data_IF_738326504136
#
_entry.id   IF_738326504136
#
_cell.length_a   1.000
_cell.length_b   1.000
_cell.length_c   1.000
_cell.angle_alpha   90.00
_cell.angle_beta   90.00
_cell.angle_gamma   90.00
#
_symmetry.space_group_name_H-M   'P 1'
#
loop_
_entity.id
_entity.type
_entity.pdbx_description
1 polymer ?
#
# COMPACT_ATOMS: atom_id res chain seq x y z
N UNK A 1 11.70 0.68 -17.11
CA UNK A 1 11.45 1.21 -15.90
C UNK A 1 10.65 0.80 -15.16
N UNK A 2 11.22 0.49 -14.07
CA UNK A 2 10.34 -0.56 -12.89
C UNK A 2 9.95 1.14 -11.93
N UNK A 3 8.61 0.85 -12.18
CA UNK A 3 7.56 1.97 -11.00
C UNK A 3 7.79 1.62 -9.96
N UNK A 4 8.37 2.18 -8.96
CA UNK A 4 8.51 2.24 -7.54
C UNK A 4 8.45 3.24 -7.05
N UNK A 5 7.47 3.19 -5.53
CA UNK A 5 7.27 4.51 -4.56
C UNK A 5 8.64 5.21 -4.15
N UNK A 6 8.22 6.49 -3.98
CA UNK A 6 9.38 7.15 -3.75
C UNK A 6 8.81 7.76 -2.06
N UNK A 7 7.95 8.30 -2.06
CA UNK A 7 6.87 8.70 -1.27
C UNK A 7 5.67 8.27 -0.77
N UNK A 8 5.12 8.38 0.90
CA UNK A 8 4.17 7.89 1.09
C UNK A 8 3.29 9.25 1.88
N UNK A 9 2.72 9.62 2.01
CA UNK A 9 2.01 10.49 3.02
C UNK A 9 0.93 10.42 3.02
N UNK A 10 -0.14 9.58 4.51
CA UNK A 10 -1.12 9.22 4.75
C UNK A 10 -1.40 10.29 5.90
N UNK A 11 -2.68 10.02 6.44
CA UNK A 11 -3.14 10.61 7.44
C UNK A 11 -4.26 10.06 7.27
N UNK A 12 -4.39 9.93 8.92
CA UNK A 12 -6.19 9.30 9.75
C UNK A 12 -6.52 10.34 11.03
N UNK A 13 -7.92 10.23 10.97
CA UNK A 13 -8.48 11.02 12.10
C UNK A 13 -9.40 9.94 12.59
N UNK A 14 -9.19 9.64 13.75
CA UNK A 14 -10.79 8.74 14.82
C UNK A 14 -10.95 10.10 15.50
N UNK A 15 -11.97 9.38 16.23
CA UNK A 15 -12.75 10.66 17.57
C UNK A 15 -11.73 10.82 18.60
N UNK A 16 -10.17 10.18 18.69
CA UNK A 16 -9.69 10.19 19.62
C UNK A 16 -8.41 11.01 19.37
N UNK A 17 -7.77 11.01 17.69
CA UNK A 17 -6.75 11.09 17.76
C UNK A 17 -6.66 11.63 16.14
N UNK A 18 -5.68 12.12 16.00
CA UNK A 18 -5.25 12.44 14.37
C UNK A 18 -3.40 11.85 14.34
N UNK A 19 -3.25 10.70 13.37
CA UNK A 19 -2.24 9.94 12.89
C UNK A 19 -2.11 10.78 11.54
N UNK A 20 -0.28 11.18 11.19
CA UNK A 20 -0.15 11.28 10.24
C UNK A 20 1.69 10.36 10.10
N UNK A 21 1.55 9.81 9.00
CA UNK A 21 2.95 8.68 8.26
C UNK A 21 3.17 9.80 7.20
N UNK A 22 4.45 9.96 7.06
CA UNK A 22 5.36 10.31 5.95
C UNK A 22 6.39 8.93 5.89
N UNK A 23 6.57 8.37 4.47
CA UNK A 23 7.36 7.51 4.72
C UNK A 23 8.37 7.81 3.15
N UNK A 24 9.28 7.70 3.51
CA UNK A 24 10.53 7.93 2.22
C UNK A 24 10.90 6.20 2.35
N UNK A 25 10.55 5.84 0.51
CA UNK A 25 11.52 4.84 0.44
C UNK A 25 12.78 4.96 -0.30
N UNK A 26 13.95 4.53 0.36
CA UNK A 26 14.80 4.81 -0.48
C UNK A 26 15.70 2.98 -0.86
N UNK A 27 16.39 3.31 -1.64
CA UNK A 27 17.16 2.12 -2.03
C UNK A 27 17.70 1.02 -1.67
N UNK A 28 17.93 1.40 0.12
CA UNK A 28 18.58 0.60 0.84
C UNK A 28 17.99 0.53 2.49
N UNK A 29 16.88 1.17 2.71
CA UNK A 29 15.84 1.38 3.93
C UNK A 29 14.83 2.38 3.67
N UNK A 30 13.78 1.88 4.28
CA UNK A 30 12.59 2.69 4.49
C UNK A 30 12.79 3.76 5.53
N UNK A 31 12.24 4.46 5.41
CA UNK A 31 12.15 6.00 6.94
C UNK A 31 11.03 6.22 6.89
N UNK A 32 9.94 6.01 8.36
CA UNK A 32 9.18 6.25 9.03
C UNK A 32 8.95 7.14 9.82
N UNK A 33 8.39 8.52 9.59
CA UNK A 33 8.01 9.40 10.41
C UNK A 33 6.38 9.14 11.12
N UNK A 34 5.79 9.11 12.32
CA UNK A 34 4.94 9.08 12.65
C UNK A 34 4.33 10.05 13.84
N UNK A 35 3.47 11.18 13.52
CA UNK A 35 2.67 12.35 14.46
C UNK A 35 1.91 11.56 14.26
N UNK A 36 1.41 11.84 16.27
CA UNK A 36 -0.01 11.21 16.86
C UNK A 36 0.07 12.57 17.52
N UNK A 37 -1.38 13.38 17.38
CA UNK A 37 -2.18 14.33 17.37
C UNK A 37 -2.74 14.25 18.13
N UNK A 38 -3.55 14.01 19.58
CA UNK A 38 -4.49 13.55 20.24
C UNK A 38 -5.24 14.67 20.43
N UNK A 39 -6.96 14.14 20.44
CA UNK A 39 -7.65 15.09 20.97
C UNK A 39 -8.00 16.02 21.98
N UNK A 40 -7.19 15.04 23.08
CA UNK A 40 -6.28 15.53 24.73
C UNK A 40 -5.16 15.30 24.38
N UNK A 41 -4.13 15.84 25.06
CA UNK A 41 -3.07 15.12 25.26
C UNK A 41 -2.09 16.11 24.44
N UNK A 42 -0.28 15.41 24.77
CA UNK A 42 0.69 16.31 24.14
C UNK A 42 1.07 15.31 22.88
N UNK A 43 0.82 15.97 21.23
CA UNK A 43 1.51 15.56 20.39
C UNK A 43 2.85 15.15 20.54
N UNK A 44 3.15 13.41 19.81
CA UNK A 44 4.03 12.89 19.73
C UNK A 44 4.39 12.50 18.28
N UNK A 45 5.59 12.47 18.44
CA UNK A 45 6.83 12.46 16.91
C UNK A 45 7.80 11.49 17.19
N UNK A 46 7.86 10.34 16.22
CA UNK A 46 8.60 9.03 16.10
C UNK A 46 8.93 8.99 15.17
N UNK A 47 10.59 8.10 14.58
CA UNK A 47 10.50 8.16 13.49
C UNK A 47 11.29 6.75 13.54
N UNK A 48 11.00 5.69 12.83
CA UNK A 48 11.16 4.26 12.86
C UNK A 48 12.10 4.51 11.01
N UNK A 49 13.38 3.07 11.18
CA UNK A 49 14.23 2.97 10.00
C UNK A 49 14.25 1.43 9.80
N UNK A 50 13.50 1.31 8.72
CA UNK A 50 13.76 -0.24 8.42
C UNK A 50 14.93 -0.44 7.60
N UNK A 51 16.10 -1.40 7.86
CA UNK A 51 16.94 -1.32 7.03
C UNK A 51 17.10 -2.04 5.74
N UNK A 52 16.07 -2.04 5.43
CA UNK A 52 15.95 -2.64 4.52
C UNK A 52 15.56 -2.27 3.32
N UNK A 53 15.60 -2.66 1.88
CA UNK A 53 15.22 -1.80 0.85
C UNK A 53 15.92 -2.37 -0.48
N UNK A 54 15.06 -2.42 -1.85
CA UNK A 54 14.10 -1.39 -1.86
C UNK A 54 12.43 -1.68 -1.56
N UNK A 55 11.38 -1.14 -0.88
CA UNK A 55 10.36 -1.95 -0.91
C UNK A 55 9.03 -0.66 -1.56
N UNK A 56 8.08 -1.02 -1.67
CA UNK A 56 6.59 -0.01 -1.82
C UNK A 56 5.88 -0.02 -0.79
N UNK A 57 5.43 0.67 -0.69
CA UNK A 57 3.45 0.85 -0.26
C UNK A 57 2.87 0.16 -0.87
N UNK A 58 1.50 -0.64 -0.48
CA UNK A 58 0.60 -0.99 -1.03
C UNK A 58 -0.10 -0.88 -2.06
N UNK A 59 -0.11 0.58 -2.06
CA UNK A 59 -1.11 1.92 -3.09
C UNK A 59 -0.48 0.97 -4.37
N UNK A 60 1.02 2.07 -3.95
CA UNK A 60 1.91 1.79 -5.29
C UNK A 60 2.64 0.66 -5.94
N UNK A 61 2.25 -0.50 -4.96
CA UNK A 61 2.27 -1.92 -5.71
C UNK A 61 0.87 -1.95 -6.28
N UNK A 62 0.15 -1.98 -6.31
CA UNK A 62 -1.28 -1.71 -6.63
C UNK A 62 -1.14 -1.13 -8.27
N UNK A 63 -0.87 0.03 -7.95
CA UNK A 63 -0.46 0.31 -9.57
C UNK A 63 0.75 0.12 -10.27
N UNK A 64 2.03 -0.69 -9.33
CA UNK A 64 3.10 -1.11 -10.36
C UNK A 64 2.05 -2.63 -10.90
N UNK A 65 1.48 -3.15 -10.79
CA UNK A 65 0.78 -4.46 -11.19
C UNK A 65 0.22 -3.79 -12.45
N UNK A 66 -0.30 -2.59 -12.74
CA UNK A 66 -0.72 -2.01 -14.16
C UNK A 66 0.26 -2.62 -15.46
N UNK A 67 1.76 -2.21 -14.71
CA UNK A 67 2.25 -2.28 -15.79
C UNK A 67 2.71 -3.96 -16.00
N UNK A 68 2.43 -5.05 -15.33
CA UNK A 68 2.29 -6.30 -15.43
C UNK A 68 1.71 -7.24 -16.74
N UNK A 69 1.95 -8.55 -16.68
CA UNK A 69 0.76 -9.32 -17.67
C UNK A 69 -0.06 -9.99 -16.56
N UNK A 70 -1.47 -9.40 -16.54
CA UNK A 70 -2.10 -10.26 -15.26
C UNK A 70 -2.94 -11.23 -16.24
N UNK A 71 -2.60 -12.33 -16.63
CA UNK A 71 -2.80 -13.68 -17.01
C UNK A 71 -3.49 -14.54 -16.06
N UNK A 72 -4.39 -15.23 -15.89
CA UNK A 72 -4.90 -16.13 -14.87
C UNK A 72 -3.96 -17.17 -14.38
N UNK A 73 -3.68 -17.14 -12.93
CA UNK A 73 -3.17 -17.77 -12.40
C UNK A 73 -2.15 -17.23 -12.26
N UNK A 74 -1.24 -16.17 -12.76
CA UNK A 74 -0.26 -15.36 -12.60
C UNK A 74 -0.37 -14.74 -10.76
N UNK A 75 1.21 -14.51 -10.65
CA UNK A 75 1.42 -14.45 -8.89
C UNK A 75 2.41 -13.49 -8.93
N UNK A 76 2.24 -12.23 -8.39
CA UNK A 76 3.50 -11.23 -7.96
C UNK A 76 3.39 -11.10 -6.30
N UNK A 77 4.60 -11.00 -6.08
CA UNK A 77 5.22 -11.23 -4.98
C UNK A 77 6.03 -9.62 -4.64
N UNK A 78 5.98 -9.40 -3.82
CA UNK A 78 6.61 -7.86 -2.97
C UNK A 78 6.53 -7.71 -1.56
N UNK A 79 7.89 -7.28 -1.03
CA UNK A 79 7.67 -6.75 0.10
C UNK A 79 6.86 -5.50 0.16
N UNK A 80 6.22 -4.62 0.93
CA UNK A 80 6.04 -3.40 1.36
C UNK A 80 6.01 -3.16 2.68
N UNK A 81 5.83 -2.08 3.01
CA UNK A 81 5.16 -1.09 3.82
C UNK A 81 5.25 0.09 4.43
N UNK A 82 3.75 0.02 4.30
CA UNK A 82 2.75 1.27 4.47
C UNK A 82 3.69 2.67 5.43
N UNK A 83 3.66 1.84 6.33
CA UNK A 83 3.79 2.76 7.70
C UNK A 83 5.35 2.20 8.43
N UNK A 84 5.27 1.40 9.67
CA UNK A 84 6.40 0.61 10.32
C UNK A 84 6.85 -0.50 9.96
N UNK A 85 6.72 -1.23 9.87
CA UNK A 85 5.96 -2.29 9.65
C UNK A 85 6.21 -2.93 8.48
N UNK A 86 7.52 -3.66 7.90
CA UNK A 86 7.32 -4.75 6.41
C UNK A 86 6.81 -5.87 6.47
N UNK A 87 5.65 -6.40 5.45
CA UNK A 87 5.10 -7.63 5.09
C UNK A 87 5.57 -8.05 3.78
N UNK A 88 5.00 -9.61 3.60
CA UNK A 88 5.20 -9.86 2.13
C UNK A 88 3.68 -9.80 1.80
N UNK A 89 3.60 -8.96 0.61
CA UNK A 89 2.24 -10.22 -0.22
C UNK A 89 2.70 -10.34 -1.71
N UNK A 90 1.54 -11.32 -1.38
CA UNK A 90 1.47 -11.82 -3.00
C UNK A 90 0.17 -11.82 -3.72
N UNK A 91 0.13 -11.03 -4.69
CA UNK A 91 -1.43 -11.18 -5.72
C UNK A 91 -1.31 -12.18 -6.41
N UNK A 92 -2.53 -12.55 -6.48
CA UNK A 92 -2.84 -13.74 -7.82
C UNK A 92 -4.13 -13.66 -8.36
N UNK A 93 -3.30 -13.83 -9.69
CA UNK A 93 -4.54 -13.33 -11.03
C UNK A 93 -5.78 -14.33 -11.12
N UNK A 94 -6.73 -14.39 -10.15
CA UNK A 94 -8.30 -15.17 -10.25
C UNK A 94 -9.35 -15.40 -11.54
N UNK A 95 -9.46 -14.15 -12.24
CA UNK A 95 -9.93 -14.24 -13.39
C UNK A 95 -10.54 -12.85 -13.79
N UNK A 96 -11.46 -12.99 -15.17
CA UNK A 96 -11.66 -11.55 -14.92
C UNK A 96 -13.51 -11.93 -14.63
N UNK A 97 -14.33 -10.20 -13.78
CA UNK A 97 -15.76 -10.30 -14.07
C UNK A 97 -15.92 -9.17 -13.96
N UNK A 98 -17.49 -9.01 -14.00
CA UNK A 98 -17.71 -7.63 -14.13
C UNK A 98 -18.45 -6.79 -13.03
N UNK A 99 -17.98 -5.88 -12.64
CA UNK A 99 -18.38 -4.86 -11.16
C UNK A 99 -19.18 -3.35 -12.02
N UNK A 100 -19.96 -3.30 -11.39
CA UNK A 100 -20.89 -2.08 -11.01
C UNK A 100 -20.46 -1.18 -10.43
N UNK A 101 -19.66 -0.30 -11.04
CA UNK A 101 -19.33 1.01 -10.45
C UNK A 101 -19.74 2.22 -11.23
N UNK A 102 -20.18 3.53 -10.85
CA UNK A 102 -20.21 4.37 -11.22
C UNK A 102 -21.98 4.37 -12.01
N UNK A 103 -22.75 3.58 -11.71
CA UNK A 103 -23.50 3.64 -12.40
C UNK A 103 -23.80 2.47 -13.46
N UNK A 104 -22.62 2.03 -13.45
CA UNK A 104 -21.96 1.49 -15.36
C UNK A 104 -21.69 -0.27 -14.67
N UNK A 105 -21.58 -0.94 -15.64
CA UNK A 105 -21.22 -2.29 -15.83
C UNK A 105 -19.55 -2.13 -16.66
N UNK A 106 -18.55 -2.46 -15.88
CA UNK A 106 -17.00 -2.47 -16.18
C UNK A 106 -16.62 -3.99 -16.29
N UNK A 107 -15.87 -4.58 -16.76
CA UNK A 107 -14.82 -4.96 -17.00
C UNK A 107 -13.97 -5.17 -15.91
N UNK A 108 -13.63 -6.30 -15.46
CA UNK A 108 -12.31 -6.06 -14.03
C UNK A 108 -11.37 -7.15 -13.77
N UNK A 109 -10.54 -7.06 -14.02
CA UNK A 109 -9.75 -8.15 -13.09
C UNK A 109 -9.50 -8.31 -11.87
N UNK A 110 -9.77 -9.70 -11.28
CA UNK A 110 -10.24 -10.14 -9.70
C UNK A 110 -8.43 -10.46 -9.14
N UNK A 111 -8.10 -9.71 -8.46
CA UNK A 111 -6.74 -10.33 -8.07
C UNK A 111 -7.31 -10.71 -6.25
N UNK A 112 -6.76 -11.96 -6.48
CA UNK A 112 -6.44 -12.40 -4.86
C UNK A 112 -5.20 -11.85 -4.26
N UNK A 113 -5.31 -11.58 -2.71
CA UNK A 113 -4.14 -10.58 -1.94
C UNK A 113 -3.96 -11.39 -0.52
N UNK A 114 -2.72 -11.89 -0.57
CA UNK A 114 -2.37 -12.74 0.63
C UNK A 114 -0.98 -11.68 0.84
N UNK A 115 -1.07 -12.19 2.68
CA UNK A 115 -0.39 -11.45 3.32
C UNK A 115 0.59 -12.27 4.18
N UNK A 116 1.85 -12.17 4.41
CA UNK A 116 2.71 -12.66 5.38
C UNK A 116 3.50 -11.86 6.12
N UNK A 117 3.75 -11.96 7.56
CA UNK A 117 4.39 -10.90 8.87
C UNK A 117 5.66 -11.46 7.96
N UNK A 118 6.53 -10.46 8.36
CA UNK A 118 7.87 -10.66 8.20
C UNK A 118 8.31 -10.37 9.69
N UNK A 119 9.58 -11.28 10.62
CA UNK A 119 10.21 -10.93 11.61
C UNK A 119 11.62 -10.23 10.91
N UNK A 120 11.29 -8.83 12.08
CA UNK A 120 12.21 -8.07 11.26
C UNK A 120 13.81 -8.71 12.04
N UNK A 121 13.87 -9.96 13.02
CA UNK A 121 15.09 -10.41 13.21
C UNK A 121 15.99 -10.74 12.93
N UNK A 122 14.92 -12.21 12.40
CA UNK A 122 15.18 -13.39 11.76
C UNK A 122 14.74 -13.55 10.56
N UNK A 123 14.24 -12.68 10.19
CA UNK A 123 13.53 -12.35 8.45
C UNK A 123 12.23 -13.77 8.05
N UNK A 124 12.48 -14.45 9.16
CA UNK A 124 11.43 -15.20 9.03
C UNK A 124 9.70 -15.25 8.41
N UNK A 125 9.11 -15.94 7.73
CA UNK A 125 7.79 -15.54 7.29
C UNK A 125 6.88 -16.33 8.09
N UNK A 126 5.83 -15.74 8.44
CA UNK A 126 4.34 -16.36 9.31
C UNK A 126 3.04 -15.75 9.11
N UNK A 127 2.32 -16.48 9.15
CA UNK A 127 0.94 -16.01 8.46
C UNK A 127 0.46 -14.97 9.38
N UNK A 128 -0.20 -13.90 8.62
CA UNK A 128 -0.91 -12.99 9.09
C UNK A 128 -2.70 -13.46 9.56
N UNK A 129 -2.39 -13.89 10.61
CA UNK A 129 -3.96 -14.85 11.25
C UNK A 129 -4.87 -13.27 11.22
N UNK A 130 -5.10 -12.19 11.58
CA UNK A 130 -6.00 -11.41 11.38
C UNK A 130 -6.49 -11.36 9.82
N UNK A 131 -6.18 -11.96 9.29
CA UNK A 131 -6.68 -11.60 7.70
C UNK A 131 -7.15 -12.84 7.17
N UNK A 132 -8.09 -13.12 6.32
CA UNK A 132 -8.26 -14.29 6.16
C UNK A 132 -8.13 -14.37 4.36
N UNK A 133 -9.18 -13.69 3.78
CA UNK A 133 -9.46 -13.20 2.50
C UNK A 133 -8.76 -11.89 2.18
N UNK A 134 -8.29 -11.35 1.52
CA UNK A 134 -8.40 -10.03 0.61
C UNK A 134 -8.67 -10.58 -0.92
N UNK A 135 -9.30 -9.65 -1.39
CA UNK A 135 -10.07 -9.61 -3.12
C UNK A 135 -9.46 -7.62 -3.69
N UNK A 136 -8.70 -7.65 -4.36
CA UNK A 136 -9.17 -6.74 -5.08
C UNK A 136 -9.51 -6.85 -6.47
N UNK A 137 -10.18 -5.42 -7.58
CA UNK A 137 -10.84 -5.81 -8.64
C UNK A 137 -9.80 -4.54 -9.18
N UNK A 138 -9.32 -4.33 -10.24
CA UNK A 138 -8.47 -3.29 -10.80
C UNK A 138 -9.49 -3.79 -12.56
N UNK A 139 -9.77 -2.09 -12.65
CA UNK A 139 -10.53 -2.49 -14.16
C UNK A 139 -9.81 -3.49 -15.40
N UNK A 140 -10.26 -3.87 -16.39
CA UNK A 140 -9.73 -4.26 -17.42
C UNK A 140 -9.69 -3.50 -18.80
N UNK A 141 -9.21 -2.12 -18.76
CA UNK A 141 -8.89 -1.47 -19.34
C UNK A 141 -7.17 -1.01 -19.58
N UNK A 142 -6.85 0.21 -20.16
CA UNK A 142 -5.29 0.52 -20.09
C UNK A 142 -5.01 1.38 -18.83
N UNK A 143 -6.16 1.69 -18.34
CA UNK A 143 -5.78 1.82 -16.60
C UNK A 143 -5.56 1.26 -16.11
N UNK A 144 -6.56 0.19 -15.49
CA UNK A 144 -6.17 -0.85 -14.43
C UNK A 144 -6.54 -0.42 -13.13
N UNK A 145 -7.25 0.73 -12.87
CA UNK A 145 -7.81 1.70 -11.34
C UNK A 145 -8.29 0.38 -10.80
N UNK A 146 -7.44 0.41 -9.29
CA UNK A 146 -8.28 -0.37 -8.39
C UNK A 146 -10.14 0.28 -8.29
N UNK A 147 -10.32 -0.84 -8.47
CA UNK A 147 -12.18 -0.08 -8.49
C UNK A 147 -12.84 -0.76 -7.18
N UNK A 148 -12.68 -1.69 -6.96
CA UNK A 148 -12.92 -2.29 -5.36
C UNK A 148 -12.35 -3.38 -5.01
N UNK A 149 -11.70 -3.18 -3.38
CA UNK A 149 -11.69 -4.23 -2.80
C UNK A 149 -12.07 -4.68 -1.21
N UNK A 150 -12.22 -6.30 -1.20
CA UNK A 150 -12.80 -6.54 -0.49
C UNK A 150 -11.55 -7.66 0.63
N UNK A 151 -12.09 -7.22 2.06
CA UNK A 151 -11.08 -8.31 2.97
C UNK A 151 -12.02 -8.61 3.97
N UNK A 152 -11.98 -10.14 4.29
CA UNK A 152 -12.67 -10.89 5.45
C UNK A 152 -11.81 -10.68 6.09
N UNK A 153 -11.62 -9.84 7.87
CA UNK A 153 -10.77 -9.65 8.56
C UNK A 153 -11.09 -11.11 10.07
N UNK A 154 -10.62 -10.75 11.15
CA UNK A 154 -10.45 -12.15 11.88
C UNK A 154 -12.34 -11.55 12.76
N UNK A 155 -12.73 -10.16 12.80
CA UNK A 155 -13.58 -9.80 13.34
C UNK A 155 -14.53 -8.59 12.43
N UNK A 156 -15.07 -9.57 11.27
CA UNK A 156 -15.79 -8.99 10.42
C UNK A 156 -15.25 -8.73 9.05
N UNK A 157 -15.72 -7.34 8.50
CA UNK A 157 -15.44 -7.51 6.99
C UNK A 157 -15.13 -6.08 6.50
N UNK A 158 -14.25 -5.55 5.90
CA UNK A 158 -13.61 -4.81 4.96
C UNK A 158 -14.33 -4.14 3.81
N UNK A 159 -14.55 -3.25 3.47
CA UNK A 159 -14.57 -2.96 1.82
C UNK A 159 -13.95 -1.28 1.67
N UNK A 160 -13.38 -1.13 0.49
CA UNK A 160 -13.41 0.15 -0.36
C UNK A 160 -13.73 0.24 -1.53
N UNK A 161 -14.29 0.80 -1.95
CA UNK A 161 -14.99 1.45 -3.54
C UNK A 161 -14.41 2.66 -3.40
N UNK A 162 -14.01 2.39 -4.78
CA UNK A 162 -13.59 3.81 -5.65
C UNK A 162 -14.89 4.86 -6.39
N UNK A 163 -15.23 6.20 -5.89
CA UNK A 163 -15.86 6.34 -5.88
C UNK A 163 -15.92 7.84 -6.93
N UNK A 164 -14.41 8.18 -7.56
CA UNK A 164 -14.07 8.68 -8.54
C UNK A 164 -12.71 9.23 -9.09
N UNK A 165 -12.17 9.34 -10.09
CA UNK A 165 -10.56 9.34 -10.01
C UNK A 165 -10.87 10.89 -11.33
N UNK A 166 -9.21 11.45 -11.17
CA UNK A 166 -9.09 12.82 -12.38
C UNK A 166 -7.52 12.45 -12.68
N UNK A 167 -7.48 12.54 -13.95
CA UNK A 167 -6.01 12.15 -14.36
C UNK A 167 -5.78 13.77 -14.71
N UNK A 168 -4.63 13.72 -13.67
CA UNK A 168 -3.23 15.25 -13.59
C UNK A 168 -2.91 15.17 -14.70
N UNK A 169 -2.79 16.81 -15.26
CA UNK A 169 -2.12 17.16 -16.50
C UNK A 169 -0.68 18.29 -15.86
N UNK A 170 -0.33 18.56 -17.11
CA UNK A 170 0.91 19.95 -17.34
C UNK A 170 1.27 20.09 -16.14
N UNK A 171 1.22 20.96 -15.42
CA UNK A 171 1.92 21.76 -13.90
C UNK A 171 1.39 20.57 -12.73
N UNK A 172 0.51 20.01 -12.70
CA UNK A 172 -0.09 19.00 -11.85
C UNK A 172 0.58 18.13 -11.88
N UNK A 173 0.92 17.15 -12.69
CA UNK A 173 1.75 16.20 -13.09
C UNK A 173 3.18 16.17 -12.55
N UNK A 174 3.83 17.58 -12.78
CA UNK A 174 5.07 17.64 -12.08
C UNK A 174 5.65 18.30 -10.81
N UNK A 175 4.26 17.98 -10.11
CA UNK A 175 4.24 17.98 -8.39
C UNK A 175 5.31 17.98 -7.90
N UNK A 176 6.49 19.12 -7.12
CA UNK A 176 7.69 18.61 -6.78
C UNK A 176 7.57 17.11 -5.53
N UNK A 177 8.72 16.25 -5.83
CA UNK A 177 8.78 15.28 -4.54
C UNK A 177 8.73 15.94 -3.48
N UNK A 178 8.67 15.47 -1.84
CA UNK A 178 8.70 16.49 -0.64
C UNK A 178 9.77 16.18 -0.61
N UNK A 179 10.39 16.89 0.57
CA UNK A 179 12.21 16.82 0.63
C UNK A 179 12.25 15.42 1.13
N UNK A 180 13.61 14.71 0.89
CA UNK A 180 13.57 13.54 1.55
C UNK A 180 14.18 13.90 3.16
N UNK A 181 13.82 12.83 4.13
CA UNK A 181 13.98 12.70 5.23
C UNK A 181 14.86 12.51 5.77
N UNK A 182 15.48 13.51 6.97
CA UNK A 182 17.01 13.43 7.20
C UNK A 182 16.88 12.92 8.93
N UNK A 183 17.09 10.95 8.81
CA UNK A 183 17.73 10.74 9.83
C UNK A 183 18.64 9.97 9.91
N UNK A 184 19.22 9.76 11.58
CA UNK A 184 20.39 9.25 11.45
C UNK A 184 20.29 7.56 10.74
N UNK A 185 21.55 7.52 10.77
CA UNK A 185 21.79 6.03 10.19
C UNK A 185 21.42 5.05 11.44
N UNK A 186 20.92 4.21 11.42
CA UNK A 186 20.62 2.92 12.38
C UNK A 186 22.06 2.68 12.80
N UNK A 187 22.30 1.95 13.90
CA UNK A 187 23.39 1.90 14.38
C UNK A 187 23.88 0.44 13.59
N UNK A 188 25.07 0.23 12.80
CA UNK A 188 25.65 -0.20 12.24
C UNK A 188 25.73 -1.93 12.88
N UNK A 189 24.77 -3.18 12.60
CA UNK A 189 24.73 -4.61 12.96
C UNK A 189 26.11 -4.96 13.96
#
# INVERSE_FOLDING_TARGET
MEQRAHFLQHRETDKNETCRYRVSFERQRVVTETQVEPVKGTKTISTAVCPYGPMDDILSLILYLRSQDLTNGRKYTRVVQPWDTPYMTTFEVLGRESLSYAGEKRPCIKLGLQIRKIDRTTLTLSAYKKMKTATIWVSDDELRLPIEMHASVFVGYMFAKLTGFELLSGKQAKAPLPASMTVKPPPAP
#
